data_IF_119485258540
#
_entry.id   IF_119485258540
#
_cell.length_a   1.000
_cell.length_b   1.000
_cell.length_c   1.000
_cell.angle_alpha   90.00
_cell.angle_beta   90.00
_cell.angle_gamma   90.00
#
_symmetry.space_group_name_H-M   'P 1'
#
loop_
_entity.id
_entity.type
_entity.pdbx_description
1 polymer ?
#
# COMPACT_ATOMS: atom_id res chain seq x y z
N UNK A 1 -18.10 -21.93 -5.98
CA UNK A 1 -16.67 -21.43 -7.09
C UNK A 1 -16.63 -20.18 -7.45
N UNK A 2 -15.17 -20.29 -7.36
CA UNK A 2 -14.71 -18.73 -7.56
C UNK A 2 -13.91 -18.70 -8.84
N UNK A 3 -14.18 -18.36 -9.69
CA UNK A 3 -13.97 -18.07 -11.36
C UNK A 3 -12.26 -17.50 -11.91
N UNK A 4 -12.48 -16.44 -11.04
CA UNK A 4 -10.55 -16.11 -10.92
C UNK A 4 -9.67 -17.07 -10.25
N UNK A 5 -10.11 -17.92 -9.48
CA UNK A 5 -8.84 -18.92 -9.30
C UNK A 5 -9.13 -20.04 -9.65
N UNK A 6 -10.04 -20.43 -10.22
CA UNK A 6 -10.19 -21.73 -10.82
C UNK A 6 -9.49 -21.14 -12.59
N UNK A 7 -9.09 -20.03 -13.09
CA UNK A 7 -8.94 -19.68 -14.08
C UNK A 7 -7.20 -19.11 -13.83
N UNK A 8 -7.12 -18.47 -12.61
CA UNK A 8 -5.59 -18.09 -13.11
C UNK A 8 -4.70 -18.45 -11.46
N UNK A 9 -5.04 -19.25 -10.69
CA UNK A 9 -4.78 -19.50 -9.51
C UNK A 9 -3.41 -20.60 -9.50
N UNK A 10 -3.22 -21.63 -10.55
CA UNK A 10 -1.78 -22.31 -10.63
C UNK A 10 -0.87 -21.39 -11.54
N UNK A 11 -1.21 -20.32 -12.36
CA UNK A 11 -0.22 -19.36 -13.06
C UNK A 11 -0.08 -18.43 -11.95
N UNK A 12 -0.98 -17.59 -10.92
CA UNK A 12 -0.94 -16.76 -10.45
C UNK A 12 0.63 -17.44 -8.72
N UNK A 13 0.32 -19.12 -9.02
CA UNK A 13 1.46 -19.64 -7.58
C UNK A 13 2.63 -19.92 -7.88
N UNK A 14 2.66 -20.13 -9.15
CA UNK A 14 3.87 -20.08 -10.14
C UNK A 14 4.77 -18.93 -10.74
N UNK A 15 4.15 -17.67 -10.57
CA UNK A 15 4.32 -16.34 -10.93
C UNK A 15 5.89 -15.96 -10.64
N UNK A 16 6.39 -15.75 -9.08
CA UNK A 16 7.33 -14.97 -8.97
C UNK A 16 8.61 -16.12 -8.66
N UNK A 17 8.02 -17.75 -8.49
CA UNK A 17 9.08 -18.82 -8.58
C UNK A 17 9.92 -19.66 -9.66
N UNK A 18 8.92 -19.41 -10.98
CA UNK A 18 9.25 -20.52 -11.89
C UNK A 18 8.32 -19.74 -13.15
N UNK A 19 7.88 -18.72 -13.09
CA UNK A 19 7.48 -18.36 -14.42
C UNK A 19 8.46 -17.45 -15.45
N UNK A 20 8.62 -17.73 -16.25
CA UNK A 20 9.42 -17.36 -17.61
C UNK A 20 8.73 -15.40 -17.44
N UNK A 21 9.58 -14.54 -18.16
CA UNK A 21 8.94 -13.29 -18.36
C UNK A 21 7.75 -13.24 -19.13
N UNK A 22 7.81 -13.82 -20.47
CA UNK A 22 7.00 -13.43 -21.34
C UNK A 22 5.39 -14.79 -20.89
N UNK A 23 5.49 -15.48 -20.04
CA UNK A 23 4.13 -15.91 -19.47
C UNK A 23 3.59 -15.01 -18.27
N UNK A 24 4.72 -14.41 -17.33
CA UNK A 24 4.29 -13.30 -17.12
C UNK A 24 3.49 -12.32 -17.04
N UNK A 25 4.35 -11.41 -18.28
CA UNK A 25 3.09 -10.56 -18.75
C UNK A 25 1.78 -11.13 -19.87
N UNK A 26 1.95 -12.62 -19.72
CA UNK A 26 0.76 -12.88 -20.66
C UNK A 26 -0.32 -13.05 -19.46
N UNK A 27 0.26 -13.85 -18.08
CA UNK A 27 -0.92 -13.67 -17.27
C UNK A 27 -1.15 -12.14 -16.70
N UNK A 28 -0.60 -11.41 -16.72
CA UNK A 28 -0.87 -9.71 -16.38
C UNK A 28 -2.01 -9.67 -17.83
N UNK A 29 -1.69 -9.67 -18.81
CA UNK A 29 -2.75 -9.36 -19.76
C UNK A 29 -3.89 -10.09 -19.58
N UNK A 30 -4.29 -11.33 -19.43
CA UNK A 30 -5.19 -12.24 -19.42
C UNK A 30 -5.98 -12.02 -18.09
N UNK A 31 -5.41 -11.63 -16.90
CA UNK A 31 -6.13 -11.40 -15.56
C UNK A 31 -6.76 -9.27 -16.34
N UNK A 32 -6.01 -8.65 -16.85
CA UNK A 32 -6.34 -7.47 -17.03
C UNK A 32 -7.56 -7.50 -18.13
N UNK A 33 -7.58 -8.25 -19.19
CA UNK A 33 -8.37 -8.55 -20.07
C UNK A 33 -9.68 -9.46 -19.57
N UNK A 34 -10.00 -10.40 -18.89
CA UNK A 34 -11.00 -10.92 -17.85
C UNK A 34 -11.59 -9.53 -16.66
N UNK A 35 -10.81 -8.72 -16.28
CA UNK A 35 -10.79 -8.10 -15.83
C UNK A 35 -12.13 -7.02 -16.35
N UNK A 36 -12.05 -6.57 -17.56
CA UNK A 36 -12.37 -5.73 -17.91
C UNK A 36 -13.85 -5.99 -18.76
N UNK A 37 -13.69 -7.80 -19.40
CA UNK A 37 -14.89 -8.61 -19.65
C UNK A 37 -15.78 -8.69 -18.32
N UNK A 38 -15.24 -8.98 -17.62
CA UNK A 38 -16.52 -9.03 -16.18
C UNK A 38 -16.13 -8.57 -15.09
N UNK A 39 -16.11 -7.18 -15.26
CA UNK A 39 -15.66 -6.39 -13.87
C UNK A 39 -16.31 -6.54 -12.95
N UNK A 40 -17.71 -6.86 -12.67
CA UNK A 40 -18.85 -6.80 -11.34
C UNK A 40 -18.05 -8.49 -10.71
N UNK A 41 -17.87 -9.48 -11.49
CA UNK A 41 -17.87 -10.76 -11.55
C UNK A 41 -16.32 -10.94 -10.51
N UNK A 42 -15.39 -10.22 -11.49
CA UNK A 42 -14.08 -10.21 -10.81
C UNK A 42 -13.58 -9.65 -9.97
N UNK A 43 -14.45 -8.16 -9.39
CA UNK A 43 -14.39 -7.67 -7.86
C UNK A 43 -14.76 -8.53 -6.70
N UNK A 44 -16.19 -9.52 -7.15
CA UNK A 44 -16.30 -10.13 -6.11
C UNK A 44 -15.92 -11.66 -5.95
N UNK A 45 -15.06 -11.47 -6.79
CA UNK A 45 -14.47 -12.91 -6.83
C UNK A 45 -12.93 -12.64 -6.41
N UNK A 46 -12.73 -11.80 -6.16
CA UNK A 46 -11.06 -10.94 -5.82
C UNK A 46 -11.43 -10.32 -4.32
N UNK A 47 -12.20 -10.51 -4.31
CA UNK A 47 -12.73 -10.23 -2.36
C UNK A 47 -12.58 -11.19 -1.66
N UNK A 48 -12.73 -12.09 -2.36
CA UNK A 48 -12.58 -13.32 -1.54
C UNK A 48 -11.62 -13.98 -1.25
N UNK A 49 -10.29 -13.57 -1.91
CA UNK A 49 -9.06 -14.36 -2.06
C UNK A 49 -7.65 -13.28 -1.96
N UNK A 50 -8.41 -11.60 -2.01
CA UNK A 50 -7.29 -10.92 -2.61
C UNK A 50 -6.12 -10.91 -1.18
N UNK A 51 -6.47 -11.05 0.34
CA UNK A 51 -5.73 -11.46 1.17
C UNK A 51 -5.83 -12.87 1.19
N UNK A 52 -5.60 -13.95 0.72
CA UNK A 52 -4.82 -14.83 1.11
C UNK A 52 -3.33 -15.53 0.43
N UNK A 53 -2.79 -15.21 1.58
CA UNK A 53 -1.26 -15.56 2.11
C UNK A 53 -0.78 -16.66 1.24
N UNK A 54 -1.18 -17.89 0.09
CA UNK A 54 -0.95 -18.87 -0.32
C UNK A 54 -0.74 -18.36 -1.70
N UNK A 55 -1.69 -17.66 -2.10
CA UNK A 55 -2.11 -17.34 -3.72
C UNK A 55 -1.46 -16.36 -3.83
N UNK A 56 -1.45 -14.99 -3.18
CA UNK A 56 -1.05 -13.67 -3.07
C UNK A 56 -1.33 -13.33 -4.34
N UNK A 57 -2.53 -13.17 -4.52
CA UNK A 57 -3.12 -12.51 -5.83
C UNK A 57 -3.36 -11.28 -5.90
N UNK A 58 -3.52 -10.52 -5.33
CA UNK A 58 -3.73 -9.08 -4.78
C UNK A 58 -2.08 -8.39 -5.70
N UNK A 59 -1.03 -8.94 -5.37
CA UNK A 59 0.26 -7.88 -6.12
C UNK A 59 0.11 -8.64 -7.61
N UNK A 60 -0.29 -9.32 -8.40
CA UNK A 60 0.06 -10.03 -9.47
C UNK A 60 -1.20 -8.83 -10.28
N UNK A 61 -2.37 -8.77 -9.55
CA UNK A 61 -3.50 -7.82 -9.69
C UNK A 61 -3.43 -6.92 -10.39
N UNK A 62 -2.55 -6.05 -9.05
CA UNK A 62 -2.61 -4.73 -8.76
C UNK A 62 -1.54 -4.25 -9.87
N UNK A 63 -0.25 -5.43 -10.50
CA UNK A 63 0.11 -5.23 -11.56
C UNK A 63 -0.54 -5.03 -12.68
N UNK A 64 -1.76 -6.05 -12.70
CA UNK A 64 -2.17 -6.21 -14.41
C UNK A 64 -3.42 -4.64 -14.50
N UNK A 65 -3.95 -4.38 -13.34
CA UNK A 65 -4.71 -3.37 -13.61
C UNK A 65 -4.12 -1.83 -13.63
N UNK A 66 -2.89 -1.78 -13.60
CA UNK A 66 -2.07 -0.46 -13.36
C UNK A 66 -2.16 -0.23 -14.78
N UNK A 67 -2.16 -0.79 -15.68
CA UNK A 67 -2.01 -0.76 -17.63
C UNK A 67 -3.34 0.34 -17.92
N UNK A 68 -4.16 -0.12 -16.96
CA UNK A 68 -5.42 0.60 -17.29
C UNK A 68 -6.01 1.24 -16.30
N UNK A 69 -5.46 2.31 -15.57
CA UNK A 69 -5.70 2.96 -14.34
C UNK A 69 -6.74 4.10 -14.33
N UNK A 70 -7.20 4.30 -15.83
CA UNK A 70 -8.68 5.29 -15.91
C UNK A 70 -9.96 4.82 -15.38
N UNK A 71 -10.16 2.96 -16.10
CA UNK A 71 -10.95 1.90 -15.70
C UNK A 71 -10.65 1.77 -14.67
N UNK A 72 -10.04 1.48 -13.83
CA UNK A 72 -9.33 0.62 -12.70
C UNK A 72 -8.96 1.91 -11.09
N UNK A 73 -8.41 2.82 -11.30
CA UNK A 73 -8.05 4.48 -10.44
C UNK A 73 -9.20 3.84 -9.34
N UNK A 74 -10.04 4.02 -9.37
CA UNK A 74 -11.47 3.82 -8.42
C UNK A 74 -10.85 2.51 -7.47
N UNK A 75 -10.74 1.36 -8.04
CA UNK A 75 -10.46 0.13 -7.18
C UNK A 75 -9.15 0.23 -6.40
N UNK A 76 -8.10 1.13 -7.03
CA UNK A 76 -7.35 1.25 -6.16
C UNK A 76 -7.57 1.88 -4.62
N UNK A 77 -8.96 2.99 -4.77
CA UNK A 77 -9.14 3.38 -3.82
C UNK A 77 -9.94 2.85 -2.60
N UNK A 78 -10.52 2.07 -3.22
CA UNK A 78 -11.59 1.18 -2.30
C UNK A 78 -11.05 -0.35 -2.32
N UNK A 79 -9.59 -0.92 -2.87
CA UNK A 79 -8.50 -1.66 -2.19
C UNK A 79 -7.54 -1.19 -0.93
N UNK A 80 -7.57 0.30 -1.29
CA UNK A 80 -6.55 0.88 0.17
C UNK A 80 -7.50 0.74 1.45
N UNK A 81 -9.32 1.00 1.67
CA UNK A 81 -9.68 0.86 2.20
C UNK A 81 -9.80 -0.51 2.88
N UNK A 82 -10.13 -1.45 1.95
CA UNK A 82 -10.23 -2.79 2.42
C UNK A 82 -9.35 -3.20 3.28
N UNK A 83 -7.99 -3.37 2.77
CA UNK A 83 -6.49 -2.78 3.58
C UNK A 83 -6.42 -2.99 4.88
N UNK A 84 -6.96 -1.65 5.24
CA UNK A 84 -7.00 -1.39 6.39
C UNK A 84 -7.57 -1.30 7.23
N UNK A 85 -9.15 -1.70 6.63
CA UNK A 85 -10.28 -2.12 7.56
C UNK A 85 -9.94 -3.76 7.88
N UNK A 86 -9.55 -4.53 7.30
CA UNK A 86 -8.99 -5.91 7.54
C UNK A 86 -7.43 -5.58 8.26
N UNK A 87 -6.44 -5.24 7.77
CA UNK A 87 -5.45 -4.71 8.90
C UNK A 87 -5.92 -4.62 10.43
N UNK A 88 -7.26 -3.89 10.40
CA UNK A 88 -7.54 -3.71 11.95
C UNK A 88 -8.03 -4.98 12.84
N UNK A 89 -8.69 -5.85 12.25
CA UNK A 89 -9.24 -7.27 12.96
C UNK A 89 -8.44 -8.09 12.49
N UNK A 90 -7.50 -8.25 12.25
CA UNK A 90 -6.66 -9.29 11.64
C UNK A 90 -5.69 -9.60 12.83
N UNK A 91 -5.51 -10.97 13.18
CA UNK A 91 -4.38 -11.43 14.19
C UNK A 91 -2.93 -10.72 13.62
N UNK A 92 -2.41 -10.82 12.49
CA UNK A 92 -1.78 -10.27 12.05
C UNK A 92 -1.75 -9.06 10.94
N UNK A 93 -1.83 -8.10 11.55
CA UNK A 93 -2.16 -6.83 10.47
C UNK A 93 -1.01 -6.75 9.38
N UNK A 94 -0.08 -7.08 9.45
CA UNK A 94 1.39 -6.71 8.85
C UNK A 94 1.05 -7.49 7.31
N UNK A 95 0.46 -8.99 7.87
CA UNK A 95 0.61 -9.72 6.57
C UNK A 95 -0.50 -8.89 5.81
N UNK A 96 -1.31 -8.24 5.69
CA UNK A 96 -2.26 -7.58 5.25
C UNK A 96 -1.41 -5.82 5.20
N UNK A 97 -0.91 -5.34 5.77
CA UNK A 97 -0.50 -4.40 5.37
C UNK A 97 0.68 -4.30 4.37
N UNK A 98 1.46 -5.11 3.93
CA UNK A 98 2.54 -5.27 3.24
C UNK A 98 1.56 -5.59 1.63
N UNK A 99 0.50 -5.44 1.63
CA UNK A 99 -0.04 -5.15 0.17
C UNK A 99 0.13 -3.58 -0.25
N UNK A 100 0.19 -2.91 0.71
CA UNK A 100 0.49 -1.69 0.42
C UNK A 100 1.85 -1.00 -0.94
N UNK A 101 2.46 -2.39 -0.63
CA UNK A 101 3.66 -2.20 -1.52
C UNK A 101 3.51 -2.24 -2.44
N UNK A 102 2.61 -3.06 -3.18
CA UNK A 102 1.99 -2.64 -4.72
C UNK A 102 1.06 -1.97 -5.17
N UNK A 103 1.39 -0.72 -4.29
CA UNK A 103 0.69 0.51 -4.62
C UNK A 103 1.71 1.08 -5.30
N UNK A 104 3.07 0.63 -5.11
CA UNK A 104 3.86 1.36 -6.06
C UNK A 104 4.35 1.65 -7.72
N UNK A 105 2.94 0.79 -8.18
CA UNK A 105 2.65 0.25 -9.35
C UNK A 105 2.16 1.73 -9.71
N UNK A 106 1.27 2.52 -8.98
CA UNK A 106 0.42 3.82 -9.23
C UNK A 106 0.93 5.22 -8.92
N UNK A 107 1.73 5.05 -8.18
CA UNK A 107 2.35 6.04 -7.43
C UNK A 107 3.09 7.67 -8.10
N UNK A 108 3.46 7.52 -9.69
CA UNK A 108 3.08 8.07 -10.47
C UNK A 108 1.75 8.64 -11.37
N UNK A 109 0.88 7.92 -11.05
CA UNK A 109 -0.18 8.44 -11.63
C UNK A 109 -0.61 9.60 -11.94
N UNK A 110 -1.36 10.24 -12.86
CA UNK A 110 -1.59 12.07 -12.52
C UNK A 110 -2.93 11.86 -12.93
N UNK A 111 -3.57 10.80 -12.35
CA UNK A 111 -5.31 10.89 -12.47
C UNK A 111 -5.55 11.07 -10.92
N UNK A 112 -6.82 11.68 -11.24
CA UNK A 112 -7.45 12.06 -9.46
C UNK A 112 -7.81 11.07 -8.60
N UNK A 113 -7.99 10.28 -8.92
CA UNK A 113 -8.00 9.15 -7.70
C UNK A 113 -6.46 8.66 -7.13
N UNK A 114 -5.48 9.15 -7.46
CA UNK A 114 -4.26 9.50 -6.98
C UNK A 114 -4.42 10.84 -5.35
N UNK A 115 -5.29 11.24 -5.83
CA UNK A 115 -5.30 12.26 -4.96
C UNK A 115 -6.15 11.65 -3.78
N UNK A 116 -7.33 11.08 -4.14
CA UNK A 116 -8.04 10.27 -2.80
C UNK A 116 -7.37 9.24 -1.98
N UNK A 117 -6.40 8.30 -2.72
CA UNK A 117 -5.43 7.40 -1.98
C UNK A 117 -4.44 8.40 -1.53
N UNK A 118 -4.23 9.29 -1.20
CA UNK A 118 -3.21 10.46 -0.66
C UNK A 118 -4.18 11.18 0.70
N UNK A 119 -5.36 11.17 0.46
CA UNK A 119 -6.27 11.54 1.07
C UNK A 119 -6.84 10.76 2.52
N UNK A 120 -7.13 9.52 2.06
CA UNK A 120 -7.38 8.43 2.64
C UNK A 120 -6.25 7.60 3.91
N UNK A 121 -5.17 7.43 2.85
CA UNK A 121 -3.35 7.43 3.97
C UNK A 121 -3.37 8.62 4.70
N UNK A 122 -3.57 9.75 4.34
CA UNK A 122 -3.26 11.22 5.41
C UNK A 122 -4.26 10.88 6.33
N UNK A 123 -5.28 10.72 6.53
CA UNK A 123 -6.74 10.12 7.35
C UNK A 123 -5.92 9.30 8.27
N UNK A 124 -5.50 7.94 7.72
CA UNK A 124 -4.72 6.82 8.32
C UNK A 124 -3.89 6.95 9.32
N UNK A 125 -2.90 7.89 9.23
CA UNK A 125 -1.82 8.71 9.75
C UNK A 125 -2.43 9.10 11.17
N UNK A 126 -3.62 9.38 11.29
CA UNK A 126 -4.04 9.55 12.86
C UNK A 126 -4.85 8.47 13.81
N UNK A 127 -4.89 7.32 12.61
CA UNK A 127 -5.47 5.93 13.51
C UNK A 127 -5.00 5.50 14.70
N UNK A 128 -6.19 5.33 15.50
CA UNK A 128 -6.09 4.36 16.89
C UNK A 128 -5.41 2.82 16.40
N UNK A 129 -5.37 2.21 15.55
CA UNK A 129 -4.59 1.13 14.93
C UNK A 129 -3.39 1.41 14.93
N UNK A 130 -2.23 1.36 15.77
CA UNK A 130 -1.15 1.50 15.88
C UNK A 130 -0.63 1.19 14.24
N UNK A 131 -1.20 -0.26 13.83
CA UNK A 131 -0.36 -1.05 12.81
C UNK A 131 -0.51 0.08 11.24
N UNK A 132 -1.64 0.47 11.47
CA UNK A 132 -2.52 0.98 10.33
C UNK A 132 -1.58 2.37 10.21
N UNK A 133 -1.71 3.03 11.41
CA UNK A 133 -1.04 4.39 11.51
C UNK A 133 0.17 4.26 11.28
N UNK A 134 1.46 3.27 11.41
CA UNK A 134 2.35 2.99 10.89
C UNK A 134 2.82 3.10 9.38
N UNK A 135 1.97 2.35 8.92
CA UNK A 135 2.05 1.56 7.80
C UNK A 135 1.62 3.16 6.80
N UNK A 136 0.85 3.86 7.30
CA UNK A 136 0.01 5.21 6.45
C UNK A 136 1.18 6.03 6.40
N UNK A 137 1.97 6.17 7.74
CA UNK A 137 3.28 6.80 7.88
C UNK A 137 4.37 6.48 7.20
N UNK A 138 4.40 5.86 6.80
CA UNK A 138 5.53 4.83 5.67
C UNK A 138 5.37 5.25 4.32
N UNK A 139 3.93 4.77 3.75
CA UNK A 139 3.89 4.87 2.34
C UNK A 139 3.39 6.00 1.91
N UNK A 140 2.57 7.24 3.01
CA UNK A 140 2.10 8.27 2.47
C UNK A 140 3.21 9.08 1.60
N UNK A 141 4.64 9.49 2.20
CA UNK A 141 5.73 10.56 1.74
C UNK A 141 5.90 10.11 0.10
N UNK A 142 5.64 8.58 -0.19
CA UNK A 142 6.02 8.24 -2.32
C UNK A 142 4.94 8.97 -2.85
N UNK A 143 3.77 9.32 -2.58
CA UNK A 143 3.01 10.16 -3.50
C UNK A 143 3.19 11.39 -3.04
N UNK A 144 3.92 11.85 -2.38
CA UNK A 144 3.94 13.75 -2.42
C UNK A 144 4.93 14.56 -3.58
N UNK A 145 5.56 13.43 -4.20
CA UNK A 145 6.11 14.41 -5.38
C UNK A 145 4.96 14.29 -6.53
N UNK A 146 4.06 13.64 -6.41
CA UNK A 146 3.02 13.36 -7.35
C UNK A 146 2.23 14.95 -7.59
N UNK A 147 2.21 15.23 -9.31
CA UNK A 147 1.61 16.75 -9.21
C UNK A 147 -0.27 16.76 -9.05
N UNK A 148 -0.42 15.47 -9.03
CA UNK A 148 -2.25 15.28 -8.68
C UNK A 148 -2.53 15.81 -6.96
N UNK A 149 -1.62 15.84 -6.56
CA UNK A 149 -1.63 16.01 -4.95
C UNK A 149 -1.46 17.31 -4.71
N UNK A 150 -2.77 17.97 -4.06
CA UNK A 150 -2.70 19.43 -4.43
C UNK A 150 -2.87 19.79 -3.09
N UNK A 151 -2.63 19.19 -1.55
CA UNK A 151 -2.14 19.74 -0.31
C UNK A 151 -1.07 19.34 0.45
N UNK A 152 -0.26 18.91 -0.67
CA UNK A 152 0.99 18.25 -0.49
C UNK A 152 1.61 19.69 1.26
N UNK A 153 1.75 20.42 0.82
CA UNK A 153 2.59 21.26 2.03
C UNK A 153 1.52 20.80 3.84
N UNK A 154 0.13 20.80 3.34
CA UNK A 154 -0.46 20.95 4.95
C UNK A 154 0.16 18.71 5.23
N UNK A 155 0.00 18.34 4.17
CA UNK A 155 0.27 17.00 4.77
C UNK A 155 1.71 17.29 4.98
N UNK A 156 2.46 17.69 4.45
CA UNK A 156 4.44 16.97 4.91
C UNK A 156 4.37 17.77 6.55
N UNK A 157 3.67 18.98 6.87
CA UNK A 157 3.90 19.46 7.61
C UNK A 157 2.89 18.50 8.79
N UNK A 158 2.02 17.97 8.23
CA UNK A 158 1.51 17.05 9.47
C UNK A 158 2.25 15.76 9.90
N UNK A 159 2.76 14.98 8.80
CA UNK A 159 3.38 14.35 9.07
C UNK A 159 4.81 14.58 9.81
N UNK A 160 5.49 15.81 9.51
CA UNK A 160 6.58 16.17 10.30
C UNK A 160 6.04 16.66 11.49
N UNK A 161 4.56 16.77 12.24
CA UNK A 161 4.34 16.70 13.41
C UNK A 161 4.29 15.17 14.14
N UNK A 162 4.60 14.26 13.44
CA UNK A 162 4.02 12.71 14.09
C UNK A 162 6.02 12.50 14.78
N UNK A 163 6.76 13.42 14.24
CA UNK A 163 8.19 13.42 14.44
C UNK A 163 8.05 13.83 16.37
N UNK A 164 7.08 14.41 16.88
CA UNK A 164 6.64 14.93 17.82
C UNK A 164 5.62 14.05 19.09
N UNK A 165 5.35 12.65 17.93
CA UNK A 165 4.47 11.86 18.80
C UNK A 165 4.76 11.32 20.11
N UNK A 166 3.51 11.32 21.16
CA UNK A 166 4.02 10.63 22.30
C UNK A 166 4.29 8.86 22.14
N UNK A 167 3.95 7.86 21.23
CA UNK A 167 4.67 6.90 20.91
C UNK A 167 5.96 7.01 19.94
N UNK A 168 6.64 6.51 20.74
CA UNK A 168 8.03 6.30 19.84
C UNK A 168 8.24 5.66 18.74
N UNK A 169 7.51 4.61 18.23
CA UNK A 169 7.43 4.25 17.40
C UNK A 169 6.52 4.68 16.12
N UNK A 170 6.01 5.57 16.28
CA UNK A 170 5.33 6.91 15.28
C UNK A 170 6.53 7.68 14.97
N UNK A 171 7.54 8.29 15.90
CA UNK A 171 8.41 8.92 15.85
C UNK A 171 9.87 8.57 15.14
N UNK A 172 9.87 7.41 15.30
CA UNK A 172 10.75 6.71 14.61
C UNK A 172 10.81 6.31 13.10
N UNK A 173 9.27 5.78 12.73
CA UNK A 173 8.56 5.87 11.73
C UNK A 173 8.47 6.99 10.72
N UNK A 174 8.07 8.07 10.84
CA UNK A 174 7.79 9.31 10.56
C UNK A 174 9.30 9.79 9.98
N UNK A 175 10.79 9.78 11.26
CA UNK A 175 11.44 10.16 10.95
C UNK A 175 12.66 9.56 9.70
N UNK A 176 11.93 7.90 9.65
CA UNK A 176 12.64 7.41 8.55
C UNK A 176 11.95 7.98 7.03
N UNK A 177 10.59 7.65 7.07
CA UNK A 177 9.91 8.14 5.85
C UNK A 177 9.84 9.53 5.39
N UNK A 178 10.37 10.02 6.18
CA UNK A 178 10.26 11.37 5.82
C UNK A 178 11.99 11.56 5.31
N UNK A 179 13.02 10.75 5.96
CA UNK A 179 14.20 10.76 5.79
C UNK A 179 14.53 10.17 4.36
N UNK A 180 13.60 9.10 3.91
CA UNK A 180 13.88 8.59 2.77
C UNK A 180 13.53 9.33 1.62
N UNK A 181 12.22 10.33 1.73
CA UNK A 181 11.72 11.52 0.73
C UNK A 181 12.23 13.01 0.95
N UNK A 182 13.87 12.73 1.81
CA UNK A 182 13.89 14.06 1.71
C UNK A 182 13.07 15.08 2.09
N UNK A 183 12.27 14.93 2.79
CA UNK A 183 11.16 16.06 3.58
C UNK A 183 11.10 15.99 5.58
N UNK A 184 12.50 15.62 5.93
CA UNK A 184 12.90 16.26 7.21
C UNK A 184 13.11 17.82 7.56
N UNK A 185 12.97 18.20 8.01
CA UNK A 185 12.79 19.86 8.63
C UNK A 185 14.69 19.72 8.98
N UNK A 186 15.29 21.12 8.45
CA UNK A 186 16.45 21.03 8.30
C UNK A 186 16.95 20.75 9.36
N UNK A 187 18.29 20.13 9.89
CA UNK A 187 18.78 19.44 10.87
C UNK A 187 18.28 18.80 11.72
N UNK A 188 17.21 18.24 11.44
CA UNK A 188 16.14 17.14 12.22
C UNK A 188 17.19 15.81 12.64
N UNK A 189 17.01 15.14 13.76
CA UNK A 189 18.01 13.90 13.78
C UNK A 189 16.64 12.88 14.80
N UNK A 190 16.97 12.27 14.69
CA UNK A 190 16.06 11.06 15.65
C UNK A 190 16.56 10.77 16.85
N UNK A 191 15.84 10.56 17.73
CA UNK A 191 16.30 11.18 19.46
C UNK A 191 17.28 10.09 19.97
N UNK A 192 18.00 9.95 20.76
CA UNK A 192 19.08 8.97 21.01
C UNK A 192 18.14 8.50 21.99
N UNK A 193 17.36 8.98 22.57
CA UNK A 193 16.12 8.01 23.33
C UNK A 193 15.42 6.73 22.38
N UNK A 194 15.52 7.01 21.25
CA UNK A 194 14.21 6.48 20.39
C UNK A 194 15.32 5.29 19.53
N UNK A 195 16.63 6.03 19.57
CA UNK A 195 17.52 5.51 18.57
C UNK A 195 18.11 3.62 19.95
N UNK A 196 18.25 3.89 20.93
CA UNK A 196 18.02 3.23 22.12
C UNK A 196 16.87 2.06 21.98
N UNK A 197 15.74 2.70 22.18
CA UNK A 197 14.38 1.85 22.13
C UNK A 197 14.38 0.98 20.81
N UNK A 198 14.75 1.63 19.59
CA UNK A 198 15.11 0.78 18.38
C UNK A 198 15.75 -0.81 18.60
N UNK A 199 17.10 -0.15 19.13
CA UNK A 199 18.06 -1.52 19.83
C UNK A 199 17.55 -2.41 20.49
N UNK A 200 16.65 -2.03 21.60
CA UNK A 200 16.29 -2.95 22.58
C UNK A 200 15.15 -3.77 22.31
N UNK A 201 14.15 -3.00 21.80
CA UNK A 201 12.61 -3.53 21.47
C UNK A 201 12.62 -4.06 20.13
N UNK A 202 13.48 -3.80 18.86
CA UNK A 202 13.61 -3.98 17.02
C UNK A 202 12.95 -2.53 16.92
N UNK A 203 12.95 -3.04 15.31
CA UNK A 203 12.74 -1.78 14.46
C UNK A 203 10.76 -1.89 14.44
N UNK A 204 10.23 -1.19 14.81
CA UNK A 204 8.78 -1.06 14.12
C UNK A 204 8.32 -1.51 12.97
N UNK A 205 7.65 -2.42 12.80
CA UNK A 205 6.83 -3.19 11.50
C UNK A 205 6.33 -2.04 10.58
N UNK A 206 6.94 -1.80 9.77
CA UNK A 206 6.38 -0.64 8.75
C UNK A 206 4.77 -1.15 7.38
N UNK A 207 5.62 -1.94 6.98
CA UNK A 207 5.40 -3.15 6.20
C UNK A 207 5.96 -3.88 5.80
#
# INVERSE_FOLDING_TARGET
MNQFVNQFGDAIKSYWETASEGLKQQLIKDILQYANTNPQTFKRDLEKVQFDNKLTPLAVVLEALSKETDTWGQFYVDTLDAIFEQAKIANKPQDILSCLMEFAYIEKDHRPFVQSIVDRLHKETDSDNLASKLAAIWTLPAYLANPSVRNKSLIVDSLQQKLYDKNWKVRYVAYKSLSFENMLPIGHKLSIGDQIRKVVFGEPPMI
#
